data_IF_276347949892
#
_entry.id   IF_276347949892
#
_cell.length_a   1.000
_cell.length_b   1.000
_cell.length_c   1.000
_cell.angle_alpha   90.00
_cell.angle_beta   90.00
_cell.angle_gamma   90.00
#
_symmetry.space_group_name_H-M   'P 1'
#
loop_
_entity.id
_entity.type
_entity.pdbx_description
1 polymer ?
#
# COMPACT_ATOMS: atom_id res chain seq x y z
N UNK A 1 30.85 -34.21 -0.98
CA UNK A 1 31.75 -33.87 0.29
C UNK A 1 30.78 -32.48 0.07
N UNK A 2 30.10 -31.60 0.95
CA UNK A 2 29.34 -32.33 2.40
C UNK A 2 27.98 -31.54 2.12
N UNK A 3 27.22 -32.15 2.19
CA UNK A 3 25.73 -31.67 3.66
C UNK A 3 24.61 -30.41 3.71
N UNK A 4 23.80 -30.35 2.74
CA UNK A 4 22.42 -30.61 3.49
C UNK A 4 22.40 -30.15 4.98
N UNK A 5 21.29 -29.53 4.74
CA UNK A 5 20.51 -28.93 6.60
C UNK A 5 20.18 -26.93 6.35
N UNK A 6 19.69 -26.84 6.53
CA UNK A 6 18.04 -26.58 7.28
C UNK A 6 17.15 -25.62 7.05
N UNK A 7 15.87 -25.90 6.91
CA UNK A 7 14.28 -24.95 7.70
C UNK A 7 14.63 -24.81 9.32
N UNK A 8 14.12 -23.95 9.43
CA UNK A 8 13.90 -23.19 10.65
C UNK A 8 12.75 -22.14 10.48
N UNK A 9 11.57 -22.88 11.17
CA UNK A 9 9.57 -22.55 11.40
C UNK A 9 9.99 -22.20 13.00
N UNK A 10 9.75 -20.84 13.49
CA UNK A 10 9.34 -20.95 14.47
C UNK A 10 9.60 -18.82 14.99
N UNK A 11 8.16 -18.59 16.16
CA UNK A 11 7.20 -19.14 16.88
C UNK A 11 6.09 -18.26 16.72
N UNK A 12 5.02 -17.92 16.65
CA UNK A 12 3.76 -17.29 17.64
C UNK A 12 3.88 -17.09 18.72
N UNK A 13 3.16 -15.60 19.32
CA UNK A 13 2.75 -15.45 20.64
C UNK A 13 3.23 -15.16 21.87
N UNK A 14 3.15 -13.33 22.15
CA UNK A 14 2.55 -13.21 23.23
C UNK A 14 1.37 -11.97 23.31
N UNK A 15 0.62 -12.48 23.77
CA UNK A 15 -0.28 -12.14 25.38
C UNK A 15 0.41 -11.11 25.57
N UNK A 16 -1.01 -10.46 26.63
CA UNK A 16 -0.89 -9.60 27.61
C UNK A 16 -2.17 -8.57 27.23
N UNK A 17 -3.17 -8.16 28.28
CA UNK A 17 -3.62 -8.10 29.77
C UNK A 17 -4.88 -8.69 30.07
N UNK A 18 -4.92 -10.03 31.41
CA UNK A 18 -6.10 -9.50 32.17
C UNK A 18 -6.99 -8.91 33.04
N UNK A 19 -7.97 -9.22 33.31
CA UNK A 19 -9.43 -8.67 33.94
C UNK A 19 -10.25 -7.54 33.88
N UNK A 20 -11.38 -7.73 33.65
CA UNK A 20 -12.26 -8.70 34.62
C UNK A 20 -13.74 -8.48 34.36
N UNK A 21 -14.30 -9.44 35.04
CA UNK A 21 -16.23 -9.43 34.73
C UNK A 21 -16.58 -8.09 35.33
N UNK A 22 -18.03 -8.12 34.72
CA UNK A 22 -18.91 -7.65 35.58
C UNK A 22 -20.27 -8.35 34.67
N UNK A 23 -21.65 -9.49 35.06
CA UNK A 23 -22.37 -10.12 34.94
C UNK A 23 -23.84 -9.11 35.58
N UNK A 24 -24.22 -8.44 34.83
CA UNK A 24 -25.53 -7.83 35.44
C UNK A 24 -27.02 -7.84 34.36
N UNK A 25 -28.12 -9.28 34.62
CA UNK A 25 -28.97 -9.59 34.04
C UNK A 25 -30.12 -8.56 34.61
N UNK A 26 -30.95 -7.81 33.48
CA UNK A 26 -32.37 -7.26 33.65
C UNK A 26 -32.42 -6.34 32.43
N UNK A 27 -33.47 -7.19 31.59
CA UNK A 27 -35.13 -7.27 32.22
C UNK A 27 -35.70 -6.02 31.39
N UNK A 28 -35.84 -6.12 29.74
CA UNK A 28 -36.95 -5.93 28.86
C UNK A 28 -37.32 -4.36 28.54
N UNK A 29 -36.71 -3.50 27.83
CA UNK A 29 -37.53 -2.81 26.62
C UNK A 29 -37.47 -2.69 25.69
N UNK A 30 -38.12 -2.47 24.59
CA UNK A 30 -38.86 -2.39 23.25
C UNK A 30 -38.05 -1.97 22.06
N UNK A 31 -37.43 -1.68 20.97
CA UNK A 31 -37.26 -0.96 20.02
C UNK A 31 -37.05 0.47 19.85
N UNK A 32 -36.12 1.39 20.32
CA UNK A 32 -36.07 2.76 20.13
C UNK A 32 -34.68 3.00 19.24
N UNK A 33 -35.40 3.10 17.53
CA UNK A 33 -34.69 3.72 16.92
C UNK A 33 -33.34 3.59 17.11
N UNK A 34 -32.20 3.22 16.48
CA UNK A 34 -30.80 3.09 16.19
C UNK A 34 -30.82 5.02 15.93
N UNK A 35 -29.24 5.69 16.22
CA UNK A 35 -29.48 6.68 15.56
C UNK A 35 -28.88 6.79 14.15
N UNK A 36 -29.56 7.62 13.58
CA UNK A 36 -29.76 7.54 12.10
C UNK A 36 -28.19 8.26 11.46
N UNK A 37 -27.07 8.07 12.75
CA UNK A 37 -25.33 9.24 11.83
C UNK A 37 -24.70 8.37 12.91
N UNK A 38 -23.88 7.57 12.66
CA UNK A 38 -22.37 7.43 12.45
C UNK A 38 -21.91 8.37 10.87
N UNK A 39 -21.97 9.55 11.36
CA UNK A 39 -20.87 10.09 9.90
C UNK A 39 -19.75 9.17 9.25
N UNK A 40 -19.87 9.24 7.66
CA UNK A 40 -18.98 8.64 7.16
C UNK A 40 -17.68 8.86 7.22
N UNK A 41 -16.86 8.04 7.89
CA UNK A 41 -15.87 7.99 8.45
C UNK A 41 -15.32 8.09 6.67
N UNK A 42 -14.87 9.23 5.98
CA UNK A 42 -14.25 9.94 5.07
C UNK A 42 -13.02 9.37 5.04
N UNK A 43 -13.01 8.22 4.28
CA UNK A 43 -11.37 7.55 4.45
C UNK A 43 -10.70 8.63 3.72
N UNK A 44 -10.17 9.31 4.73
CA UNK A 44 -8.66 10.03 4.33
C UNK A 44 -7.69 9.36 3.66
N UNK A 45 -7.78 8.94 2.16
CA UNK A 45 -7.06 7.99 1.55
C UNK A 45 -5.70 8.74 1.76
N UNK A 46 -4.75 8.15 2.08
CA UNK A 46 -3.50 8.66 2.41
C UNK A 46 -2.92 8.00 1.42
N UNK A 47 -1.83 8.54 0.33
CA UNK A 47 -1.17 8.00 -0.42
C UNK A 47 0.38 7.52 -0.24
N UNK A 48 0.92 7.05 -0.83
CA UNK A 48 1.96 7.08 -0.99
C UNK A 48 2.82 7.00 -2.00
N UNK A 49 3.99 7.37 -2.06
CA UNK A 49 4.52 8.55 -2.89
C UNK A 49 6.10 7.86 -3.44
N UNK A 50 6.54 7.47 -4.23
CA UNK A 50 7.40 6.79 -5.03
C UNK A 50 8.04 7.46 -6.29
N UNK A 51 9.71 7.90 -6.03
CA UNK A 51 10.28 8.36 -7.43
C UNK A 51 10.78 6.87 -8.32
N UNK A 52 11.22 6.65 -9.22
CA UNK A 52 11.62 5.81 -10.00
C UNK A 52 12.25 6.27 -11.15
N UNK A 53 13.69 6.17 -11.88
CA UNK A 53 14.11 6.35 -13.08
C UNK A 53 13.89 5.11 -13.96
N UNK A 54 13.64 4.95 -14.92
CA UNK A 54 13.52 4.11 -16.11
C UNK A 54 13.79 4.28 -17.31
N UNK A 55 14.20 3.88 -18.41
CA UNK A 55 14.66 3.98 -19.78
C UNK A 55 13.38 5.10 -20.75
N UNK A 56 13.86 5.81 -21.23
CA UNK A 56 12.43 6.80 -21.18
C UNK A 56 11.58 6.19 -22.22
N UNK A 57 12.07 5.05 -23.23
CA UNK A 57 11.26 4.53 -23.92
C UNK A 57 10.14 3.60 -23.64
N UNK A 58 10.55 3.23 -22.31
CA UNK A 58 9.18 2.72 -21.72
C UNK A 58 8.45 3.50 -20.28
N UNK A 59 8.53 4.67 -20.68
CA UNK A 59 7.54 5.54 -19.72
C UNK A 59 6.23 4.90 -20.54
N UNK A 60 5.33 5.03 -21.51
CA UNK A 60 4.26 4.99 -22.35
C UNK A 60 4.06 3.66 -21.70
N UNK A 61 4.80 2.45 -21.43
CA UNK A 61 4.62 1.01 -21.19
C UNK A 61 4.27 0.93 -19.48
N UNK A 62 5.28 1.95 -19.26
CA UNK A 62 4.88 1.69 -17.86
C UNK A 62 3.81 2.31 -17.34
N UNK A 63 3.50 3.13 -17.84
CA UNK A 63 2.27 4.19 -17.56
C UNK A 63 0.66 3.35 -17.99
N UNK A 64 0.75 2.45 -19.42
CA UNK A 64 -0.08 1.82 -19.96
C UNK A 64 -0.09 0.64 -18.70
N UNK A 65 0.98 -0.04 -18.19
CA UNK A 65 0.25 -1.46 -17.20
C UNK A 65 -0.12 -1.00 -15.47
N UNK A 66 0.53 0.18 -15.06
CA UNK A 66 0.46 0.83 -13.88
C UNK A 66 -1.21 1.28 -13.96
N UNK A 67 -1.91 2.48 -14.94
CA UNK A 67 -3.04 2.87 -15.41
C UNK A 67 -4.33 2.29 -15.30
N UNK A 68 -3.62 0.51 -16.26
CA UNK A 68 -4.71 -0.15 -16.07
C UNK A 68 -5.58 -1.45 -15.30
N UNK A 69 -4.64 -0.95 -14.50
CA UNK A 69 -5.16 -1.53 -12.25
C UNK A 69 -5.89 -0.83 -12.20
N UNK A 70 -7.43 -1.10 -11.75
CA UNK A 70 -7.91 -0.38 -11.29
C UNK A 70 -7.80 -0.01 -9.62
N UNK A 71 -7.69 1.09 -9.20
CA UNK A 71 -7.16 1.86 -7.95
C UNK A 71 -5.56 1.86 -7.81
N UNK A 72 -4.92 0.86 -8.54
CA UNK A 72 -3.80 0.48 -7.58
C UNK A 72 -2.83 2.01 -7.27
N UNK A 73 -2.55 2.61 -9.07
CA UNK A 73 -1.85 3.90 -8.60
C UNK A 73 -2.14 4.49 -10.12
N UNK A 74 -1.48 5.90 -9.86
CA UNK A 74 -1.01 6.50 -10.87
C UNK A 74 0.33 6.99 -11.11
N UNK A 75 0.52 7.11 -12.45
CA UNK A 75 2.18 7.61 -12.45
C UNK A 75 2.43 8.86 -13.21
N UNK A 76 3.21 9.85 -13.04
CA UNK A 76 3.39 11.54 -12.97
C UNK A 76 5.01 10.96 -13.62
N UNK A 77 5.09 11.96 -15.14
CA UNK A 77 6.85 12.26 -15.91
C UNK A 77 7.34 13.24 -15.17
N UNK A 78 8.32 13.28 -14.35
CA UNK A 78 8.99 14.63 -13.75
C UNK A 78 9.78 14.81 -15.14
N UNK A 79 10.53 13.92 -15.36
CA UNK A 79 11.43 14.42 -16.57
C UNK A 79 11.51 13.38 -17.38
N UNK A 80 11.29 13.67 -18.81
CA UNK A 80 11.15 12.40 -19.82
C UNK A 80 12.26 12.00 -20.34
N UNK A 81 13.38 13.07 -20.23
CA UNK A 81 14.85 13.06 -21.21
C UNK A 81 15.31 11.92 -20.43
N UNK A 82 15.95 12.29 -19.09
CA UNK A 82 16.04 10.88 -17.66
C UNK A 82 15.41 9.83 -17.08
N UNK A 83 14.57 9.93 -17.83
CA UNK A 83 13.04 8.89 -17.17
C UNK A 83 12.60 9.08 -16.19
N UNK A 84 12.80 10.04 -15.24
CA UNK A 84 12.40 10.31 -14.11
C UNK A 84 10.64 10.47 -14.06
N UNK A 85 10.06 9.60 -13.30
CA UNK A 85 8.76 9.28 -12.79
C UNK A 85 8.37 9.26 -11.07
N UNK A 86 7.33 9.71 -11.07
CA UNK A 86 6.74 9.55 -9.90
C UNK A 86 5.96 8.84 -9.50
N UNK A 87 5.56 7.89 -8.93
CA UNK A 87 4.60 7.04 -8.73
C UNK A 87 3.64 7.02 -7.48
N UNK A 88 2.09 7.35 -7.49
CA UNK A 88 1.31 7.44 -5.96
C UNK A 88 0.25 6.24 -6.33
N UNK A 89 0.10 5.88 -4.85
CA UNK A 89 -0.52 5.19 -4.88
C UNK A 89 -1.33 5.15 -3.21
N UNK A 90 -2.46 4.00 -3.64
CA UNK A 90 -3.32 4.79 -2.05
C UNK A 90 -2.85 3.73 -0.82
N UNK A 91 -2.27 4.24 0.36
CA UNK A 91 -1.91 3.14 1.60
C UNK A 91 -2.47 1.94 1.55
N UNK A 92 -3.91 1.82 1.54
CA UNK A 92 -4.68 0.64 1.75
C UNK A 92 -4.52 -0.54 0.00
N UNK A 93 -3.52 0.05 -0.81
CA UNK A 93 -3.36 -0.84 -1.87
C UNK A 93 -1.78 -1.09 -1.59
N UNK A 94 -0.79 -1.07 -0.62
CA UNK A 94 0.18 -0.83 -0.73
C UNK A 94 0.77 -1.79 -1.19
N UNK A 95 0.11 -3.24 -0.32
CA UNK A 95 0.62 -4.59 -0.62
C UNK A 95 0.62 -4.63 -2.20
N UNK A 96 -0.37 -4.44 -2.65
CA UNK A 96 -0.70 -4.82 -4.34
C UNK A 96 0.23 -3.95 -5.02
N UNK A 97 0.77 -2.35 -4.97
CA UNK A 97 1.72 -1.50 -5.55
C UNK A 97 2.78 -2.33 -5.63
N UNK A 98 3.45 -2.63 -4.30
CA UNK A 98 4.83 -2.93 -4.20
C UNK A 98 4.91 -4.25 -5.38
N UNK A 99 4.02 -5.58 -5.21
CA UNK A 99 4.54 -6.39 -6.45
C UNK A 99 4.10 -5.93 -7.72
N UNK A 100 3.19 -5.30 -8.05
CA UNK A 100 3.38 -4.55 -9.33
C UNK A 100 4.64 -3.89 -9.35
N UNK A 101 5.11 -2.91 -8.94
CA UNK A 101 6.26 -2.18 -9.18
C UNK A 101 7.37 -3.07 -9.01
N UNK A 102 7.53 -4.47 -8.81
CA UNK A 102 8.82 -5.42 -8.40
C UNK A 102 8.27 -5.80 -9.56
N UNK A 103 7.64 -6.42 -10.01
CA UNK A 103 7.02 -7.14 -11.61
C UNK A 103 7.86 -6.21 -12.42
N UNK A 104 6.99 -4.78 -12.66
CA UNK A 104 7.58 -4.19 -13.47
C UNK A 104 9.00 -3.82 -14.03
N UNK A 105 9.62 -3.71 -12.69
CA UNK A 105 11.39 -3.49 -11.88
C UNK A 105 11.93 -4.48 -12.69
N UNK A 106 11.79 -5.82 -13.07
CA UNK A 106 12.59 -6.81 -13.15
C UNK A 106 11.81 -6.74 -14.56
N UNK A 107 11.16 -6.31 -15.46
CA UNK A 107 10.84 -6.39 -16.61
C UNK A 107 11.29 -5.09 -17.74
N UNK A 108 11.38 -4.21 -16.87
CA UNK A 108 12.18 -2.57 -17.75
C UNK A 108 12.96 -2.23 -17.03
N UNK A 109 13.84 -2.74 -16.32
CA UNK A 109 15.33 -1.89 -15.41
C UNK A 109 15.11 -0.52 -14.73
N UNK A 110 13.54 -0.46 -14.65
CA UNK A 110 13.19 0.42 -13.63
C UNK A 110 13.71 0.16 -12.22
N UNK A 111 14.34 1.78 -11.68
CA UNK A 111 14.71 1.47 -10.49
C UNK A 111 14.42 2.88 -9.11
N UNK A 112 14.65 2.47 -8.32
CA UNK A 112 13.99 3.55 -7.23
C UNK A 112 15.19 4.17 -7.37
N UNK A 113 14.22 5.75 -7.21
CA UNK A 113 15.28 6.91 -6.67
C UNK A 113 14.56 8.21 -5.50
N UNK A 114 15.77 8.29 -4.89
CA UNK A 114 15.33 10.01 -4.08
C UNK A 114 14.23 10.96 -4.94
N UNK A 115 13.46 11.55 -4.38
CA UNK A 115 12.90 13.22 -4.34
C UNK A 115 14.12 13.97 -5.19
N UNK A 116 13.60 14.46 -6.19
CA UNK A 116 14.38 15.95 -6.13
C UNK A 116 13.95 16.76 -5.22
N UNK A 117 15.10 17.35 -4.88
CA UNK A 117 15.28 17.94 -3.71
C UNK A 117 14.17 18.87 -3.65
N UNK A 118 13.69 19.90 -4.06
CA UNK A 118 12.64 20.91 -3.99
C UNK A 118 11.30 20.83 -4.56
N UNK A 119 11.13 18.97 -4.81
CA UNK A 119 9.90 18.52 -5.34
C UNK A 119 8.83 17.96 -4.26
N UNK A 120 7.67 18.46 -4.37
CA UNK A 120 6.47 18.06 -3.11
C UNK A 120 5.96 17.33 -4.22
N UNK A 121 5.72 16.07 -3.60
CA UNK A 121 4.43 14.88 -4.23
C UNK A 121 3.44 15.43 -4.24
N UNK A 122 2.29 14.71 -4.95
CA UNK A 122 0.78 15.40 -4.69
C UNK A 122 0.37 15.10 -3.58
#
# INVERSE_FOLDING_TARGET
MFRTTSRIVLPLRSRNCCGGRAFEKNGRRSPTLAPFLSEPEFIVTSFNHCCYRLPPEEIAYVRFVLESYDGIGWIRTLDPRVGLVEISYPACQAADADRLLKAIADETGMSPVDFPGDYHPL
#
